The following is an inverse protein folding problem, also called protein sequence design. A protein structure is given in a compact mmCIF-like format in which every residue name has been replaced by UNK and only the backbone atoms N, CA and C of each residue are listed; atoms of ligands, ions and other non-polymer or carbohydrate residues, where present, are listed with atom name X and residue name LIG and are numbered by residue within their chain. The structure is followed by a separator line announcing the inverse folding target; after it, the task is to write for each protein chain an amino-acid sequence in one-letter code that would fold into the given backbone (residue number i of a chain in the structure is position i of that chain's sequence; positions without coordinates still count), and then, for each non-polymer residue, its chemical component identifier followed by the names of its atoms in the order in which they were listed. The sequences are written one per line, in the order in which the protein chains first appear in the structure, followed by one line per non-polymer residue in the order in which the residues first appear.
data_IF_680075593861
#
_entry.id   IF_680075593861
#
_cell.length_a   1.000
_cell.length_b   1.000
_cell.length_c   1.000
_cell.angle_alpha   90.00
_cell.angle_beta   90.00
_cell.angle_gamma   90.00
#
_symmetry.space_group_name_H-M   'P 1'
#
loop_
_entity.id
_entity.type
_entity.pdbx_description
1 polymer ?
#
# COMPACT_ATOMS: atom_id res chain seq x y z
N UNK A 1 -19.26 -2.70 2.99
CA UNK A 1 -18.43 -1.37 2.38
C UNK A 1 -17.59 -1.71 1.55
N UNK A 2 -17.70 -2.34 0.12
CA UNK A 2 -16.43 -2.84 -0.74
C UNK A 2 -15.38 -2.00 -1.32
N UNK A 3 -15.26 -0.35 -0.78
CA UNK A 3 -14.16 0.27 -1.37
C UNK A 3 -13.09 0.13 -0.01
N UNK A 4 -11.81 -0.62 -1.07
CA UNK A 4 -10.44 -0.36 -0.04
C UNK A 4 -10.23 1.22 0.13
N UNK A 5 -9.06 0.93 1.47
CA UNK A 5 -8.85 2.08 1.26
C UNK A 5 -7.63 2.36 1.23
N UNK A 6 -6.98 3.24 0.89
CA UNK A 6 -5.61 4.06 0.35
C UNK A 6 -5.07 4.26 1.08
N UNK A 7 -3.94 4.36 1.22
CA UNK A 7 -3.04 4.07 2.22
C UNK A 7 -1.64 4.80 1.19
N UNK A 8 -1.32 5.81 0.88
CA UNK A 8 0.09 6.64 0.32
C UNK A 8 0.93 6.48 1.46
N UNK A 9 2.47 6.00 1.12
CA UNK A 9 3.88 6.82 1.76
C UNK A 9 4.62 6.52 0.82
N UNK A 10 5.69 8.31 0.65
CA UNK A 10 6.69 8.12 -0.24
C UNK A 10 7.74 7.17 0.21
N UNK A 11 7.90 7.08 1.36
CA UNK A 11 9.26 6.13 1.90
C UNK A 11 8.46 5.24 2.27
N UNK A 12 9.68 4.04 2.13
CA UNK A 12 9.86 2.63 2.85
C UNK A 12 9.63 2.28 4.11
N UNK A 13 10.03 3.24 5.01
CA UNK A 13 9.90 3.10 6.30
C UNK A 13 8.94 3.31 6.82
N UNK A 14 7.76 4.24 5.95
CA UNK A 14 6.68 4.79 6.59
C UNK A 14 5.62 3.81 6.01
N UNK A 15 5.48 3.02 5.83
CA UNK A 15 4.78 1.51 4.79
C UNK A 15 5.15 0.78 6.11
N UNK A 16 6.47 0.75 6.24
CA UNK A 16 7.20 -0.56 6.57
C UNK A 16 6.28 -1.58 7.55
N UNK A 17 5.87 -1.02 8.08
CA UNK A 17 4.90 -1.87 9.76
C UNK A 17 3.49 -2.54 9.00
N UNK A 18 2.77 -1.58 8.05
CA UNK A 18 1.41 -1.74 8.03
C UNK A 18 2.03 -3.53 6.68
N UNK A 19 3.16 -2.97 5.88
CA UNK A 19 3.92 -3.72 4.72
C UNK A 19 3.70 -5.30 5.46
N UNK A 20 4.30 -4.94 6.50
CA UNK A 20 5.03 -6.56 7.61
C UNK A 20 3.56 -7.16 7.85
N UNK A 21 2.35 -6.62 8.36
CA UNK A 21 1.50 -6.96 9.34
C UNK A 21 0.05 -7.50 8.04
N UNK A 22 0.17 -6.60 6.80
CA UNK A 22 -0.74 -7.28 5.89
C UNK A 22 -0.76 -8.06 5.77
N UNK A 23 -1.83 -9.33 4.99
CA UNK A 23 -2.05 -10.18 4.21
C UNK A 23 -1.80 -9.67 2.78
N UNK A 24 -1.03 -9.87 1.68
CA UNK A 24 -0.90 -9.39 0.72
C UNK A 24 -2.12 -10.45 -0.25
N UNK A 25 -2.61 -9.93 -0.92
CA UNK A 25 -3.26 -10.73 -2.03
C UNK A 25 -2.73 -10.83 -3.74
N UNK A 26 -2.32 -9.27 -3.70
CA UNK A 26 -1.49 -8.79 -4.95
C UNK A 26 -0.71 -7.95 -5.10
N UNK A 27 0.41 -7.87 -5.77
CA UNK A 27 1.45 -6.86 -5.68
C UNK A 27 1.62 -6.62 -7.26
N UNK A 28 1.51 -5.36 -7.56
CA UNK A 28 1.87 -4.37 -8.83
C UNK A 28 2.41 -3.37 -8.64
N UNK A 29 3.31 -2.70 -10.32
CA UNK A 29 3.52 -1.69 -10.66
C UNK A 29 2.34 -0.75 -11.13
N UNK A 30 2.52 0.37 -10.45
CA UNK A 30 1.77 1.44 -11.03
C UNK A 30 2.77 2.60 -11.13
N UNK A 31 2.91 2.53 -13.02
CA UNK A 31 4.00 3.80 -12.88
C UNK A 31 5.47 3.25 -12.43
N UNK A 32 5.87 4.45 -11.79
CA UNK A 32 7.27 3.94 -10.86
C UNK A 32 6.66 3.61 -8.77
N UNK A 33 5.38 3.47 -8.51
CA UNK A 33 4.91 3.13 -7.42
C UNK A 33 4.56 2.04 -7.32
N UNK A 34 5.40 1.36 -6.06
CA UNK A 34 4.72 -0.10 -5.92
C UNK A 34 3.96 -0.33 -5.31
N UNK A 35 3.02 -1.22 -5.52
CA UNK A 35 1.19 -0.87 -5.09
C UNK A 35 1.46 -2.70 -4.22
N UNK A 36 0.95 -2.58 -3.09
CA UNK A 36 0.22 -4.30 -2.24
C UNK A 36 -1.38 -3.61 -2.41
N UNK A 37 -1.90 -4.82 -3.10
CA UNK A 37 -3.29 -4.64 -2.82
C UNK A 37 -3.81 -6.23 -1.15
N UNK A 38 -4.81 -5.62 -0.31
CA UNK A 38 -4.61 -6.93 0.35
C UNK A 38 -5.62 -6.50 1.48
N UNK A 39 -5.30 -7.40 2.99
CA UNK A 39 -6.07 -6.80 4.14
C UNK A 39 -5.22 -7.09 5.09
N UNK A 40 -5.90 -5.22 6.21
CA UNK A 40 -4.53 -5.46 7.29
C UNK A 40 -5.92 -4.99 8.26
N UNK A 41 -5.81 -5.66 9.66
CA UNK A 41 -7.00 -5.92 10.36
C UNK A 41 -8.42 -5.94 10.26
N UNK A 42 -8.38 -7.10 9.07
CA UNK A 42 -9.44 -7.23 8.47
C UNK A 42 -10.18 -6.59 7.44
N UNK A 43 -9.55 -5.44 7.51
CA UNK A 43 -9.89 -4.15 6.32
C UNK A 43 -9.39 -4.30 4.87
N UNK A 44 -9.89 -4.58 4.15
CA UNK A 44 -9.08 -4.08 2.77
C UNK A 44 -8.54 -2.78 2.29
N UNK A 45 -6.95 -2.91 2.09
CA UNK A 45 -6.66 -1.70 1.75
C UNK A 45 -5.97 -2.35 0.44
N UNK A 46 -5.30 -0.86 -0.15
CA UNK A 46 -4.11 -0.20 -0.98
C UNK A 46 -3.04 0.25 -0.30
N UNK A 47 -2.10 -0.53 -0.39
CA UNK A 47 -0.72 0.24 0.38
C UNK A 47 0.26 0.33 -0.66
N UNK A 48 0.36 1.82 -1.26
CA UNK A 48 1.34 2.72 -2.43
C UNK A 48 2.75 3.61 -1.26
N UNK A 49 3.42 3.00 -2.35
CA UNK A 49 5.01 3.38 -1.77
C UNK A 49 5.14 4.52 -3.46
N UNK A 50 4.68 5.62 -3.11
CA UNK A 50 4.86 6.65 -4.00
C UNK A 50 6.40 7.12 -4.46
N UNK A 51 7.24 7.03 -3.53
CA UNK A 51 8.71 7.42 -4.15
C UNK A 51 8.46 9.11 -3.25
N UNK A 52 9.29 9.66 -3.56
CA UNK A 52 9.30 11.46 -3.05
C UNK A 52 9.66 12.51 -3.98
N UNK A 53 8.43 13.20 -4.03
CA UNK A 53 8.14 14.58 -5.09
C UNK A 53 7.08 14.63 -5.36
N UNK A 54 6.58 15.91 -6.41
CA UNK A 54 5.14 15.65 -6.58
C UNK A 54 4.55 15.21 -7.93
N UNK A 55 5.72 14.93 -8.71
CA UNK A 55 5.60 14.42 -9.66
C UNK A 55 4.77 13.06 -10.59
#
# INVERSE_FOLDING_TARGET
MDQPIFILGALREEINLIRKLMIVKEQLKAGHADVWVGSWEGVSIVLVRTGMGKD
#
